data_IF_975371266189
#
_entry.id   IF_975371266189
#
_cell.length_a   1.000
_cell.length_b   1.000
_cell.length_c   1.000
_cell.angle_alpha   90.00
_cell.angle_beta   90.00
_cell.angle_gamma   90.00
#
_symmetry.space_group_name_H-M   'P 1'
#
loop_
_entity.id
_entity.type
_entity.pdbx_description
1 polymer ?
#
# COMPACT_ATOMS: atom_id res chain seq x y z
N UNK A 1 21.47 -25.08 14.75
CA UNK A 1 19.57 -24.99 14.71
C UNK A 1 18.78 -25.12 12.66
N UNK A 2 17.89 -25.49 12.89
CA UNK A 2 17.65 -25.89 11.37
C UNK A 2 16.97 -25.12 10.77
N UNK A 3 17.54 -24.40 9.58
CA UNK A 3 17.13 -23.01 8.56
C UNK A 3 15.42 -23.51 8.04
N UNK A 4 14.83 -24.31 8.78
CA UNK A 4 13.59 -24.49 8.85
C UNK A 4 12.49 -23.91 9.57
N UNK A 5 13.15 -24.41 11.15
CA UNK A 5 12.68 -23.78 12.02
C UNK A 5 12.56 -21.97 12.29
N UNK A 6 13.74 -21.14 11.29
CA UNK A 6 13.73 -19.98 11.17
C UNK A 6 13.17 -19.43 9.94
N UNK A 7 12.56 -20.12 9.05
CA UNK A 7 11.61 -19.82 8.21
C UNK A 7 10.26 -19.82 8.47
N UNK A 8 9.90 -20.56 10.06
CA UNK A 8 8.78 -21.03 9.81
C UNK A 8 8.23 -19.86 10.98
N UNK A 9 8.94 -18.98 11.74
CA UNK A 9 9.14 -17.58 12.68
C UNK A 9 9.10 -16.94 11.88
N UNK A 10 10.07 -16.68 10.93
CA UNK A 10 9.28 -15.51 9.74
C UNK A 10 8.14 -15.35 9.08
N UNK A 11 7.79 -16.54 8.40
CA UNK A 11 6.40 -16.42 7.93
C UNK A 11 5.22 -16.49 9.00
N UNK A 12 5.39 -17.09 10.03
CA UNK A 12 4.39 -16.21 11.23
C UNK A 12 4.21 -15.30 11.49
N UNK A 13 5.42 -14.36 12.01
CA UNK A 13 5.63 -13.16 12.29
C UNK A 13 4.66 -11.90 11.04
N UNK A 14 4.78 -12.12 9.74
CA UNK A 14 4.51 -12.03 8.36
C UNK A 14 2.57 -12.05 8.99
N UNK A 15 2.48 -13.35 8.62
CA UNK A 15 0.85 -13.75 8.97
C UNK A 15 0.28 -12.80 10.10
N UNK A 16 1.01 -12.66 11.01
CA UNK A 16 0.31 -11.86 12.57
C UNK A 16 0.26 -10.13 12.15
N UNK A 17 0.83 -9.78 11.46
CA UNK A 17 0.59 -8.18 11.02
C UNK A 17 1.88 -7.45 12.25
N UNK A 18 3.01 -8.27 12.57
CA UNK A 18 3.94 -8.26 13.46
C UNK A 18 5.18 -8.04 12.73
N UNK A 19 5.88 -8.28 11.77
CA UNK A 19 6.59 -8.44 10.76
C UNK A 19 6.78 -6.75 10.60
N UNK A 20 7.97 -5.84 11.01
CA UNK A 20 8.45 -4.67 11.14
C UNK A 20 8.41 -3.71 9.55
N UNK A 21 7.72 -3.32 9.83
CA UNK A 21 7.51 -2.13 8.48
C UNK A 21 8.86 -1.94 7.57
N UNK A 22 9.55 -2.01 7.67
CA UNK A 22 11.24 -2.06 7.20
C UNK A 22 11.32 -3.39 6.47
N UNK A 23 10.78 -4.40 6.60
CA UNK A 23 11.23 -5.51 6.04
C UNK A 23 9.89 -5.73 4.91
N UNK A 24 9.10 -4.44 4.61
CA UNK A 24 8.49 -4.66 3.67
C UNK A 24 8.74 -3.09 2.77
N UNK A 25 9.38 -3.54 1.48
CA UNK A 25 9.88 -3.04 1.01
C UNK A 25 8.43 -1.49 -0.28
N UNK A 26 7.88 -1.24 0.15
CA UNK A 26 6.63 -0.71 -0.29
C UNK A 26 7.50 0.43 -1.93
N UNK A 27 7.08 -0.65 -2.98
CA UNK A 27 7.53 -0.12 -4.22
C UNK A 27 6.37 0.57 -4.58
N UNK A 28 6.70 2.16 -4.26
CA UNK A 28 6.12 3.39 -4.37
C UNK A 28 6.38 3.54 -6.27
N UNK A 29 5.89 3.22 -7.17
CA UNK A 29 6.10 3.78 -8.35
C UNK A 29 6.57 4.91 -8.69
N UNK A 30 7.19 5.89 -9.93
CA UNK A 30 7.69 7.08 -9.57
C UNK A 30 6.63 7.77 -10.13
N UNK A 31 5.81 6.87 -11.15
CA UNK A 31 4.78 7.78 -11.71
C UNK A 31 3.39 7.19 -11.22
N UNK A 32 2.42 7.66 -10.58
CA UNK A 32 1.24 7.08 -10.46
C UNK A 32 0.25 7.74 -11.00
N UNK A 33 -0.47 6.78 -11.92
CA UNK A 33 -1.32 7.94 -12.50
C UNK A 33 -3.04 7.81 -11.89
N UNK A 34 -2.98 8.46 -10.99
CA UNK A 34 -4.33 8.82 -10.14
C UNK A 34 -5.48 8.59 -10.91
N UNK A 35 -5.54 9.40 -11.82
CA UNK A 35 -6.75 9.91 -13.16
C UNK A 35 -7.15 8.56 -13.08
N UNK A 36 -6.22 7.09 -13.65
CA UNK A 36 -7.09 6.90 -13.91
C UNK A 36 -7.22 5.17 -13.22
N UNK A 37 -6.66 5.40 -12.03
CA UNK A 37 -6.80 4.69 -10.73
C UNK A 37 -8.52 4.69 -10.39
N UNK A 38 -8.52 6.26 -10.01
CA UNK A 38 -9.82 6.81 -9.53
C UNK A 38 -11.20 6.39 -10.89
N UNK A 39 -10.54 6.65 -12.36
CA UNK A 39 -11.69 6.24 -13.00
C UNK A 39 -12.02 4.30 -12.80
N UNK A 40 -10.88 3.28 -13.05
CA UNK A 40 -11.12 2.42 -12.42
C UNK A 40 -12.24 1.85 -11.93
N UNK A 41 -11.58 2.74 -10.54
CA UNK A 41 -12.92 2.53 -9.29
C UNK A 41 -14.00 3.45 -8.95
N UNK A 42 -14.34 4.33 -10.41
CA UNK A 42 -15.87 4.58 -10.42
C UNK A 42 -16.01 5.78 -9.68
N UNK A 43 -15.29 6.80 -9.09
CA UNK A 43 -15.09 7.63 -8.35
C UNK A 43 -14.99 8.77 -8.87
N UNK A 44 -15.88 9.96 -7.97
CA UNK A 44 -15.56 11.25 -8.33
C UNK A 44 -14.56 11.77 -7.72
N UNK A 45 -13.37 13.02 -8.22
CA UNK A 45 -12.86 13.54 -7.30
C UNK A 45 -12.53 13.45 -6.03
N UNK A 46 -13.64 14.21 -6.01
CA UNK A 46 -14.23 14.33 -4.06
C UNK A 46 -14.32 12.99 -3.14
N UNK A 47 -14.88 12.45 -4.21
CA UNK A 47 -14.92 10.60 -3.07
C UNK A 47 -13.57 10.09 -2.60
N UNK A 48 -12.93 9.94 -4.20
CA UNK A 48 -11.42 9.56 -3.89
C UNK A 48 -11.12 10.18 -3.11
N UNK A 49 -10.69 11.34 -3.04
CA UNK A 49 -9.96 12.42 -1.71
C UNK A 49 -10.25 12.09 -0.55
N UNK A 50 -11.84 11.95 0.00
CA UNK A 50 -12.22 11.76 0.92
C UNK A 50 -12.29 10.17 1.65
N UNK A 51 -11.64 9.35 0.79
CA UNK A 51 -11.49 8.11 0.97
C UNK A 51 -10.11 7.65 0.99
N UNK A 52 -8.81 8.05 0.75
CA UNK A 52 -7.74 8.04 0.39
C UNK A 52 -7.23 9.10 1.85
N UNK A 53 -7.69 10.30 2.06
CA UNK A 53 -7.33 11.03 3.28
C UNK A 53 -6.40 12.67 2.50
N UNK A 54 -5.99 13.05 0.99
CA UNK A 54 -5.87 13.48 0.79
C UNK A 54 -6.68 14.95 0.19
N UNK A 55 -6.08 16.23 0.01
CA UNK A 55 -6.84 17.45 -0.54
C UNK A 55 -7.40 17.15 -1.99
N UNK A 56 -8.49 17.65 -2.46
CA UNK A 56 -8.89 17.92 -3.13
C UNK A 56 -7.89 18.98 -4.45
N UNK A 57 -7.49 19.39 -4.35
CA UNK A 57 -6.21 20.62 -4.68
C UNK A 57 -5.09 19.87 -5.72
N UNK A 58 -4.70 18.68 -4.82
CA UNK A 58 -3.60 17.73 -4.49
C UNK A 58 -3.59 16.69 -5.92
N UNK A 59 -4.92 16.86 -6.63
CA UNK A 59 -5.53 16.13 -7.68
C UNK A 59 -5.41 16.50 -8.72
N UNK A 60 -5.16 17.79 -8.71
CA UNK A 60 -5.36 19.26 -9.67
C UNK A 60 -4.04 18.94 -10.91
N UNK A 61 -2.89 17.83 -10.40
CA UNK A 61 -1.47 18.27 -11.02
C UNK A 61 -1.38 16.43 -11.27
#
# INVERSE_FOLDING_TARGET
MSRIVQGAREALAMAKDEANPNDYAVNIPETIDVWRIRKKLGMTQAAFAGIFGFRLATLRH
#
